data_IF_756228687432
#
_entry.id   IF_756228687432
#
_cell.length_a   1.000
_cell.length_b   1.000
_cell.length_c   1.000
_cell.angle_alpha   90.00
_cell.angle_beta   90.00
_cell.angle_gamma   90.00
#
_symmetry.space_group_name_H-M   'P 1'
#
loop_
_entity.id
_entity.type
_entity.pdbx_description
1 polymer ?
#
# COMPACT_ATOMS: atom_id res chain seq x y z
N UNK A 1 3.49 -39.52 -27.49
CA UNK A 1 2.91 -38.81 -26.18
C UNK A 1 3.37 -37.25 -25.83
N UNK A 2 2.26 -36.78 -26.40
CA UNK A 2 2.79 -35.47 -25.94
C UNK A 2 3.15 -34.79 -24.94
N UNK A 3 4.02 -34.18 -24.37
CA UNK A 3 4.26 -33.78 -22.97
C UNK A 3 3.46 -32.40 -23.08
N UNK A 4 2.78 -32.45 -21.93
CA UNK A 4 2.06 -31.52 -21.28
C UNK A 4 2.53 -30.68 -20.37
N UNK A 5 2.57 -29.37 -21.25
CA UNK A 5 3.41 -28.37 -20.38
C UNK A 5 2.36 -27.58 -19.55
N UNK A 6 2.76 -27.78 -18.40
CA UNK A 6 2.16 -27.21 -17.50
C UNK A 6 2.07 -25.75 -17.71
N UNK A 7 0.76 -25.54 -18.08
CA UNK A 7 0.73 -23.86 -18.05
C UNK A 7 0.38 -23.37 -16.77
N UNK A 8 1.12 -23.19 -16.13
CA UNK A 8 0.87 -22.26 -14.29
C UNK A 8 -0.46 -21.55 -15.04
N UNK A 9 -1.99 -22.00 -14.21
CA UNK A 9 -3.06 -21.42 -14.07
C UNK A 9 -2.71 -20.06 -13.55
N UNK A 10 -2.96 -18.94 -14.31
CA UNK A 10 -2.71 -17.30 -13.86
C UNK A 10 -3.37 -17.26 -12.81
N UNK A 11 -3.35 -16.66 -11.70
CA UNK A 11 -3.18 -16.55 -10.70
C UNK A 11 -4.64 -15.26 -10.90
N UNK A 12 -6.02 -15.74 -10.66
CA UNK A 12 -7.24 -14.85 -10.54
C UNK A 12 -7.26 -13.69 -9.52
N UNK A 13 -6.89 -12.31 -10.56
CA UNK A 13 -7.63 -11.30 -9.14
C UNK A 13 -8.45 -10.73 -9.11
N UNK A 14 -8.90 -10.18 -7.79
CA UNK A 14 -10.67 -9.83 -8.07
C UNK A 14 -10.44 -8.05 -7.62
N UNK A 15 -10.85 -7.62 -8.41
CA UNK A 15 -10.94 -5.96 -8.15
C UNK A 15 -12.41 -5.36 -7.91
N UNK A 16 -12.08 -4.85 -6.57
CA UNK A 16 -13.46 -4.41 -6.15
C UNK A 16 -13.84 -2.47 -7.04
N UNK A 17 -14.71 -2.47 -7.08
CA UNK A 17 -15.03 -0.90 -7.17
C UNK A 17 -16.18 -0.52 -6.63
N UNK A 18 -16.08 0.13 -5.24
CA UNK A 18 -16.60 0.44 -4.33
C UNK A 18 -16.97 1.90 -3.97
N UNK A 19 -18.14 1.80 -3.88
CA UNK A 19 -18.90 3.46 -3.66
C UNK A 19 -18.48 3.19 -1.87
N UNK A 20 -18.25 5.05 -1.78
CA UNK A 20 -18.21 5.87 -0.08
C UNK A 20 -18.42 5.07 0.60
N UNK A 21 -19.76 4.40 0.75
CA UNK A 21 -20.47 3.79 1.73
C UNK A 21 -19.29 2.35 2.17
N UNK A 22 -19.35 1.81 1.21
CA UNK A 22 -18.79 0.15 1.28
C UNK A 22 -17.17 0.58 1.43
N UNK A 23 -16.62 1.26 1.35
CA UNK A 23 -14.73 1.10 1.29
C UNK A 23 -14.61 1.39 2.88
N UNK A 24 -15.59 1.31 3.87
CA UNK A 24 -15.03 1.11 5.18
C UNK A 24 -15.27 -0.54 5.79
N UNK A 25 -15.84 -1.53 4.67
CA UNK A 25 -16.02 -3.21 4.97
C UNK A 25 -14.85 -3.64 4.39
N UNK A 26 -14.56 -4.57 5.42
CA UNK A 26 -13.48 -5.57 5.40
C UNK A 26 -13.76 -6.68 3.91
N UNK A 27 -14.06 -6.46 2.63
CA UNK A 27 -14.00 -7.25 1.74
C UNK A 27 -13.75 -8.44 1.72
N UNK A 28 -12.78 -8.71 1.06
CA UNK A 28 -11.44 -9.16 1.36
C UNK A 28 -11.20 -10.10 2.35
N UNK A 29 -11.56 -9.93 3.68
CA UNK A 29 -11.70 -11.23 4.92
C UNK A 29 -12.62 -11.76 4.65
N UNK A 30 -14.20 -12.00 3.90
CA UNK A 30 -15.24 -12.77 3.86
C UNK A 30 -14.64 -14.11 3.39
N UNK A 31 -15.25 -14.94 4.01
CA UNK A 31 -14.82 -16.59 3.95
C UNK A 31 -14.40 -16.48 2.11
N UNK A 32 -15.89 -16.39 1.10
CA UNK A 32 -15.34 -16.58 -0.23
C UNK A 32 -14.02 -15.70 -0.57
N UNK A 33 -13.41 -14.59 -0.18
CA UNK A 33 -12.11 -14.86 -0.26
C UNK A 33 -10.84 -14.57 0.49
N UNK A 34 -11.19 -15.94 1.06
CA UNK A 34 -10.22 -16.58 1.98
C UNK A 34 -8.87 -16.72 1.28
N UNK A 35 -7.33 -16.04 1.36
CA UNK A 35 -6.46 -16.66 0.89
C UNK A 35 -6.38 -16.25 -0.93
N UNK A 36 -7.41 -15.67 -1.43
CA UNK A 36 -7.85 -14.98 -3.16
C UNK A 36 -6.52 -13.59 -3.07
N UNK A 37 -6.39 -12.92 -4.03
CA UNK A 37 -5.88 -11.97 -4.27
C UNK A 37 -6.99 -11.65 -4.67
N UNK A 38 -7.39 -9.98 -3.68
CA UNK A 38 -8.46 -9.11 -3.84
C UNK A 38 -7.77 -7.79 -3.66
N UNK A 39 -8.19 -6.79 -4.74
CA UNK A 39 -7.63 -5.63 -4.61
C UNK A 39 -8.76 -4.55 -4.73
N UNK A 40 -8.83 -3.51 -4.52
CA UNK A 40 -9.64 -2.30 -4.98
C UNK A 40 -9.42 -1.17 -5.73
N UNK A 41 -10.06 -0.69 -6.15
CA UNK A 41 -10.00 0.80 -7.55
C UNK A 41 -11.19 1.62 -6.87
N UNK A 42 -10.66 2.68 -7.11
CA UNK A 42 -11.39 4.31 -7.22
C UNK A 42 -12.83 3.76 -8.23
N UNK A 43 -12.32 3.36 -9.71
CA UNK A 43 -13.01 2.95 -10.67
C UNK A 43 -12.22 2.84 -11.80
N UNK A 44 -13.01 2.61 -12.72
CA UNK A 44 -12.59 1.72 -14.30
C UNK A 44 -11.26 2.45 -14.98
N UNK A 45 -11.04 3.47 -15.20
CA UNK A 45 -10.19 4.55 -15.47
C UNK A 45 -8.87 4.27 -14.49
N UNK A 46 -9.03 4.08 -13.28
CA UNK A 46 -7.55 3.78 -12.87
C UNK A 46 -7.33 2.58 -12.86
N UNK A 47 -8.20 1.16 -14.01
CA UNK A 47 -7.75 0.18 -13.71
C UNK A 47 -6.94 0.30 -15.45
N UNK A 48 -7.35 1.07 -16.07
CA UNK A 48 -7.09 1.17 -17.51
C UNK A 48 -5.51 2.29 -17.46
N UNK A 49 -5.72 2.86 -16.71
CA UNK A 49 -3.90 3.99 -16.42
C UNK A 49 -2.92 2.59 -15.82
N UNK A 50 -3.48 2.21 -15.06
CA UNK A 50 -2.36 0.78 -14.20
C UNK A 50 -2.03 -0.05 -15.44
N UNK A 51 -2.69 -0.51 -16.07
CA UNK A 51 -2.57 -1.40 -17.19
C UNK A 51 -2.34 -0.69 -18.14
N UNK A 52 -2.13 0.42 -18.67
CA UNK A 52 -1.47 1.33 -19.77
C UNK A 52 -0.09 1.48 -19.90
N UNK A 53 0.73 0.89 -18.27
CA UNK A 53 1.90 1.43 -17.67
C UNK A 53 2.55 0.28 -17.49
N UNK A 54 2.13 -1.12 -17.66
CA UNK A 54 2.48 -2.29 -17.21
C UNK A 54 3.65 -2.71 -16.63
N UNK A 55 4.63 -1.96 -17.47
CA UNK A 55 5.95 -2.16 -17.11
C UNK A 55 6.31 -1.81 -15.67
N UNK A 56 5.44 -0.83 -15.39
CA UNK A 56 5.88 0.30 -13.55
C UNK A 56 5.00 -1.25 -12.83
N UNK A 57 4.41 -2.60 -13.05
CA UNK A 57 3.88 -3.83 -12.29
C UNK A 57 5.14 -4.40 -11.42
N UNK A 58 6.14 -4.51 -12.40
CA UNK A 58 7.27 -5.09 -11.92
C UNK A 58 8.01 -4.73 -10.65
N UNK A 59 8.34 -5.63 -9.88
CA UNK A 59 9.08 -5.13 -8.64
C UNK A 59 10.12 -6.49 -8.73
N UNK A 60 11.21 -5.22 -8.05
CA UNK A 60 12.51 -5.99 -7.75
C UNK A 60 12.55 -5.64 -6.18
N UNK A 61 12.66 -7.35 -5.65
CA UNK A 61 12.75 -7.73 -4.44
C UNK A 61 14.14 -7.21 -4.01
N UNK A 62 15.07 -6.83 -4.18
CA UNK A 62 16.48 -5.88 -3.79
C UNK A 62 16.09 -4.50 -4.15
N UNK A 63 15.20 -4.12 -4.17
CA UNK A 63 15.38 -2.48 -4.80
C UNK A 63 13.95 -1.91 -4.03
N UNK A 64 14.18 -2.31 -2.48
CA UNK A 64 13.09 -1.90 -1.63
C UNK A 64 14.06 -0.73 -0.87
N UNK A 65 13.23 0.56 -0.51
CA UNK A 65 13.53 1.25 0.41
C UNK A 65 12.01 1.50 1.20
N UNK A 66 12.93 2.02 2.51
CA UNK A 66 11.76 1.94 3.72
C UNK A 66 12.13 3.30 4.44
N UNK A 67 10.78 3.64 5.16
CA UNK A 67 10.85 4.91 6.26
C UNK A 67 10.58 4.18 7.72
N UNK A 68 11.10 3.94 8.63
CA UNK A 68 10.68 3.44 10.04
C UNK A 68 10.64 4.28 11.12
N UNK A 69 9.40 4.37 11.80
CA UNK A 69 9.53 5.11 13.07
C UNK A 69 10.19 6.88 12.34
N UNK A 70 9.47 7.41 12.16
CA UNK A 70 10.00 8.76 11.53
C UNK A 70 9.93 9.96 12.45
N UNK A 71 9.14 9.85 13.38
CA UNK A 71 8.40 10.38 14.63
C UNK A 71 9.61 10.10 16.01
N UNK A 72 10.40 9.19 15.82
CA UNK A 72 11.14 7.99 16.68
C UNK A 72 10.24 8.17 18.15
N UNK A 73 8.62 7.41 17.95
CA UNK A 73 8.14 7.11 19.14
C UNK A 73 7.50 6.21 18.73
N UNK A 74 7.80 5.03 17.82
CA UNK A 74 7.64 3.74 17.88
C UNK A 74 8.61 2.48 18.16
N UNK A 75 9.14 2.97 19.01
CA UNK A 75 10.94 2.25 19.54
C UNK A 75 10.72 0.78 19.20
N UNK A 76 9.64 0.50 20.21
CA UNK A 76 9.51 -1.27 19.71
C UNK A 76 9.14 -1.83 18.28
N UNK A 77 8.67 -0.82 17.56
CA UNK A 77 8.57 -1.33 15.76
C UNK A 77 9.84 -1.16 15.67
N UNK A 78 10.67 0.15 15.74
CA UNK A 78 11.82 0.31 15.22
C UNK A 78 12.77 -0.99 15.62
N UNK A 79 12.65 -1.31 16.93
CA UNK A 79 13.54 -2.27 17.10
C UNK A 79 12.99 -3.87 16.75
N UNK A 80 12.34 -4.05 16.64
CA UNK A 80 11.29 -5.41 15.86
C UNK A 80 11.90 -5.36 14.35
N UNK A 81 11.16 -4.06 13.51
CA UNK A 81 11.27 -4.20 11.84
C UNK A 81 12.64 -4.15 11.22
N UNK A 82 13.32 -2.92 11.81
CA UNK A 82 14.70 -2.78 11.56
C UNK A 82 15.35 -3.92 11.04
N UNK A 83 16.25 -4.62 12.51
CA UNK A 83 16.91 -5.91 12.06
C UNK A 83 16.53 -6.42 11.42
N UNK A 84 14.88 -7.05 11.39
CA UNK A 84 14.25 -8.18 10.40
C UNK A 84 14.53 -7.64 9.21
N UNK A 85 14.35 -6.53 8.72
CA UNK A 85 14.15 -6.47 7.35
C UNK A 85 15.69 -6.15 6.68
N UNK A 86 16.82 -5.71 7.67
CA UNK A 86 17.90 -6.06 7.17
C UNK A 86 18.25 -7.29 7.13
N UNK A 87 17.92 -8.27 7.74
CA UNK A 87 18.53 -9.55 7.90
C UNK A 87 17.82 -10.38 6.51
N UNK A 88 16.33 -10.07 6.17
CA UNK A 88 15.87 -10.70 5.15
C UNK A 88 16.88 -10.25 3.52
N UNK A 89 17.19 -8.90 3.86
CA UNK A 89 17.93 -8.36 2.46
C UNK A 89 19.21 -9.07 2.47
N UNK A 90 19.89 -8.98 3.90
CA UNK A 90 21.62 -9.36 3.79
C UNK A 90 21.53 -10.20 3.07
N UNK A 91 20.60 -11.36 4.04
CA UNK A 91 20.43 -13.11 3.75
C UNK A 91 20.52 -13.54 2.59
N UNK A 92 20.01 -12.02 1.55
CA UNK A 92 20.13 -12.89 -0.13
C UNK A 92 20.95 -11.73 -0.50
N UNK A 93 22.11 -11.29 0.29
CA UNK A 93 23.22 -10.12 -0.30
C UNK A 93 22.87 -8.72 -0.96
N UNK A 94 21.18 -8.44 -0.95
CA UNK A 94 21.02 -7.07 -1.06
C UNK A 94 21.13 -6.07 0.30
N UNK A 95 20.84 -4.69 -0.11
CA UNK A 95 21.29 -3.68 0.92
C UNK A 95 19.93 -2.87 0.57
N UNK A 96 18.78 -2.85 1.14
CA UNK A 96 17.50 -1.94 0.89
C UNK A 96 18.23 -0.58 1.70
N UNK A 97 17.30 0.71 0.53
CA UNK A 97 17.94 2.20 1.46
C UNK A 97 16.40 2.39 2.22
N UNK A 98 17.12 2.69 3.49
CA UNK A 98 16.29 3.42 4.59
C UNK A 98 16.79 3.97 5.57
N UNK A 99 15.42 4.87 6.12
CA UNK A 99 15.47 6.05 7.34
C UNK A 99 15.18 5.14 8.36
N UNK A 100 15.57 4.99 9.86
CA UNK A 100 15.21 4.69 10.84
C UNK A 100 14.76 5.88 12.04
N UNK A 101 14.23 5.96 12.90
CA UNK A 101 14.04 7.20 13.92
C UNK A 101 14.24 8.47 13.79
N UNK A 102 14.12 8.73 12.16
CA UNK A 102 14.01 10.32 12.03
C UNK A 102 13.14 10.76 10.90
N UNK A 103 12.84 11.62 10.56
CA UNK A 103 12.28 11.92 9.67
C UNK A 103 12.81 12.08 8.14
N UNK A 104 12.42 11.63 7.35
CA UNK A 104 13.36 11.55 6.15
C UNK A 104 13.32 12.75 5.30
N UNK A 105 13.97 13.22 4.59
CA UNK A 105 14.39 14.35 3.51
C UNK A 105 13.14 14.70 2.68
N UNK A 106 12.56 15.82 1.87
CA UNK A 106 12.16 15.72 0.61
C UNK A 106 12.96 15.38 -0.50
N UNK A 107 13.65 15.33 -0.58
CA UNK A 107 14.61 14.72 -1.61
C UNK A 107 14.25 12.98 -1.86
N UNK A 108 14.84 12.35 -0.65
CA UNK A 108 14.51 10.64 -0.08
C UNK A 108 13.14 10.71 -0.58
N UNK A 109 12.57 10.99 -0.65
CA UNK A 109 11.42 10.71 -0.49
C UNK A 109 10.79 10.80 -2.19
N UNK A 110 11.54 12.09 -2.55
CA UNK A 110 10.89 11.86 -4.71
C UNK A 110 12.24 11.34 -5.38
N UNK A 111 13.19 10.81 -4.41
CA UNK A 111 14.10 9.51 -4.98
C UNK A 111 13.36 8.62 -5.29
N UNK A 112 12.87 7.95 -3.91
CA UNK A 112 12.33 6.63 -3.57
C UNK A 112 10.93 6.19 -4.66
N UNK A 113 10.08 7.51 -4.48
CA UNK A 113 8.58 7.55 -5.15
C UNK A 113 8.70 7.68 -7.03
N UNK A 114 10.10 7.68 -7.29
CA UNK A 114 10.17 7.78 -8.91
C UNK A 114 11.03 6.82 -9.13
N UNK A 115 11.51 6.02 -8.09
CA UNK A 115 12.22 4.59 -8.41
C UNK A 115 11.39 3.78 -9.04
N UNK A 116 12.04 3.83 -10.48
CA UNK A 116 11.34 2.32 -11.57
C UNK A 116 11.86 0.97 -10.73
N UNK A 117 10.31 -0.18 -10.82
CA UNK A 117 10.79 -1.77 -10.53
C UNK A 117 10.91 -1.87 -8.86
N UNK A 118 10.98 -0.37 -7.80
CA UNK A 118 11.33 -0.49 -6.17
C UNK A 118 9.89 -0.78 -5.84
N UNK A 119 10.19 -1.05 -4.22
CA UNK A 119 9.04 -1.15 -3.58
C UNK A 119 9.43 0.26 -2.72
N UNK A 120 7.58 0.76 -2.01
CA UNK A 120 8.38 1.94 -0.97
C UNK A 120 7.36 1.22 0.21
N UNK A 121 7.91 0.97 1.54
CA UNK A 121 7.26 0.57 2.73
C UNK A 121 7.70 1.47 4.16
N UNK A 122 6.56 2.06 4.50
CA UNK A 122 6.83 3.07 5.34
C UNK A 122 5.81 2.26 6.82
N UNK A 123 6.64 2.55 8.11
CA UNK A 123 5.94 1.88 8.87
C UNK A 123 6.09 3.38 10.39
N UNK A 124 4.89 3.70 10.43
CA UNK A 124 4.84 4.61 11.10
C UNK A 124 3.41 5.53 11.64
N UNK A 125 2.96 5.96 12.04
CA UNK A 125 1.55 6.67 12.05
C UNK A 125 1.04 7.38 10.83
N UNK A 126 -0.29 7.11 10.75
CA UNK A 126 -1.04 7.17 9.39
C UNK A 126 -0.50 6.61 7.84
N UNK A 127 -0.31 7.54 6.95
CA UNK A 127 0.12 6.85 5.90
C UNK A 127 1.59 7.77 5.76
N UNK A 128 1.67 8.56 6.69
CA UNK A 128 3.16 9.48 6.64
C UNK A 128 2.72 11.00 6.28
N UNK A 129 1.51 12.05 6.19
CA UNK A 129 1.30 12.38 6.34
C UNK A 129 2.13 14.03 6.44
N UNK A 130 2.05 13.96 8.02
CA UNK A 130 3.50 14.29 8.78
C UNK A 130 4.37 15.05 7.86
N UNK A 131 5.11 14.34 7.24
CA UNK A 131 6.74 14.29 6.58
C UNK A 131 6.09 14.55 5.50
N UNK A 132 5.24 13.56 4.43
CA UNK A 132 5.37 14.13 3.60
C UNK A 132 3.89 14.41 3.02
N UNK A 133 3.26 15.52 2.99
CA UNK A 133 1.83 15.38 2.59
C UNK A 133 1.16 15.50 1.30
N UNK A 134 -0.09 14.56 1.37
CA UNK A 134 -0.95 14.38 0.38
C UNK A 134 -0.73 15.14 -1.20
N UNK A 135 -0.58 16.59 -0.79
CA UNK A 135 -0.24 17.78 -1.79
C UNK A 135 1.38 17.61 -2.35
N UNK A 136 2.09 17.18 -1.65
CA UNK A 136 3.44 16.65 -2.30
C UNK A 136 3.07 15.38 -3.10
N UNK A 137 3.02 14.25 -2.44
CA UNK A 137 2.63 13.12 -3.18
C UNK A 137 1.83 13.53 -4.50
N UNK A 138 0.96 14.01 -4.48
CA UNK A 138 0.24 14.47 -5.76
C UNK A 138 0.91 15.51 -6.91
N UNK A 139 1.85 16.16 -6.23
CA UNK A 139 2.80 16.88 -7.23
C UNK A 139 4.05 16.03 -8.12
N UNK A 140 3.79 14.49 -7.27
CA UNK A 140 4.49 13.78 -7.94
C UNK A 140 4.15 13.12 -9.59
N UNK A 141 2.55 13.14 -9.59
CA UNK A 141 2.12 12.86 -10.41
C UNK A 141 2.72 13.39 -11.69
N UNK A 142 3.13 14.77 -11.81
CA UNK A 142 3.74 15.37 -13.15
C UNK A 142 4.95 16.12 -13.20
N UNK A 143 5.79 15.05 -12.14
CA UNK A 143 7.25 15.23 -12.00
C UNK A 143 8.04 14.91 -13.40
N UNK A 144 7.13 13.99 -14.33
CA UNK A 144 7.75 13.41 -15.07
C UNK A 144 7.54 14.44 -16.64
N UNK A 145 8.32 14.23 -17.94
CA UNK A 145 8.19 14.98 -18.88
C UNK A 145 7.87 13.96 -19.72
N UNK A 146 7.62 12.75 -19.82
CA UNK A 146 7.32 11.77 -20.81
C UNK A 146 6.33 11.29 -20.65
N UNK A 147 5.00 12.23 -19.94
CA UNK A 147 3.76 11.94 -20.06
C UNK A 147 3.18 10.29 -19.29
N UNK A 148 4.08 9.80 -18.17
CA UNK A 148 3.82 8.55 -17.57
C UNK A 148 3.72 9.40 -16.32
N UNK A 149 3.34 9.05 -15.77
CA UNK A 149 3.33 9.62 -13.77
C UNK A 149 4.16 9.36 -13.46
N UNK A 150 4.29 10.12 -12.43
CA UNK A 150 5.76 10.18 -11.15
C UNK A 150 6.16 9.53 -10.40
N UNK A 151 4.80 8.72 -9.68
CA UNK A 151 4.82 7.84 -9.01
C UNK A 151 4.94 6.32 -9.70
N UNK A 152 6.26 5.30 -9.36
CA UNK A 152 6.52 4.36 -9.88
C UNK A 152 5.93 3.26 -9.27
N UNK A 153 6.87 3.12 -7.59
CA UNK A 153 6.80 1.60 -6.82
C UNK A 153 5.23 1.83 -6.31
N UNK A 154 5.03 0.10 -5.88
CA UNK A 154 3.96 -0.11 -4.68
C UNK A 154 4.16 0.44 -3.21
N UNK A 155 3.41 1.16 -2.99
CA UNK A 155 3.66 1.31 -1.58
C UNK A 155 3.11 0.80 -0.39
N UNK A 156 3.86 1.12 0.40
CA UNK A 156 2.77 -0.20 1.70
C UNK A 156 2.54 0.53 2.87
N UNK A 157 1.79 1.07 3.17
CA UNK A 157 1.52 1.76 4.78
C UNK A 157 1.25 1.35 5.72
N UNK A 158 2.13 0.86 6.43
CA UNK A 158 1.56 0.31 8.28
C UNK A 158 1.78 0.83 8.92
N UNK A 159 0.80 1.92 9.05
CA UNK A 159 0.15 2.62 9.96
C UNK A 159 -1.48 3.22 10.13
N UNK A 160 -2.12 3.40 11.70
CA UNK A 160 -3.40 3.57 11.82
C UNK A 160 -4.08 3.88 10.77
N UNK A 161 -5.39 3.81 10.19
CA UNK A 161 -6.01 4.75 8.79
C UNK A 161 -5.16 4.72 7.54
N UNK A 162 -4.28 4.19 7.54
CA UNK A 162 -3.69 4.61 6.67
C UNK A 162 -4.21 4.51 4.93
N UNK A 163 -5.15 3.16 5.15
CA UNK A 163 -5.81 3.29 4.04
C UNK A 163 -7.27 3.71 3.64
N UNK A 164 -7.93 4.27 5.34
CA UNK A 164 -9.13 4.95 5.14
C UNK A 164 -9.25 6.42 4.45
N UNK A 165 -10.58 6.30 3.66
CA UNK A 165 -11.04 7.26 2.76
C UNK A 165 -11.91 8.26 3.60
N UNK A 166 -11.35 9.68 3.57
CA UNK A 166 -12.90 10.39 4.42
C UNK A 166 -13.82 11.09 3.33
N UNK A 167 -15.12 10.68 3.85
CA UNK A 167 -15.76 11.10 2.80
C UNK A 167 -16.03 13.20 3.18
N UNK A 168 -16.26 13.61 1.93
CA UNK A 168 -16.06 15.04 1.77
C UNK A 168 -17.69 15.88 1.92
N UNK A 169 -18.31 15.00 1.85
CA UNK A 169 -19.88 14.82 1.20
C UNK A 169 -20.94 15.15 2.51
N UNK A 170 -20.27 14.76 3.63
CA UNK A 170 -21.27 15.57 4.70
C UNK A 170 -20.89 16.65 5.27
N UNK A 171 -21.73 17.80 4.74
CA UNK A 171 -21.69 18.85 5.74
C UNK A 171 -21.66 19.12 7.41
N UNK A 172 -20.57 19.72 7.70
CA UNK A 172 -20.07 20.08 9.02
C UNK A 172 -21.44 21.06 9.68
N UNK A 173 -22.44 20.67 10.37
CA UNK A 173 -23.77 21.24 10.82
C UNK A 173 -24.77 22.02 9.85
N UNK A 174 -26.08 21.74 10.38
CA UNK A 174 -27.16 22.46 9.87
C UNK A 174 -27.41 23.54 8.95
N UNK A 175 -27.46 22.61 7.86
CA UNK A 175 -28.38 23.78 6.58
C UNK A 175 -29.52 23.06 6.31
N UNK A 176 -30.41 23.86 7.10
CA UNK A 176 -32.02 23.73 6.37
C UNK A 176 -32.19 23.91 4.87
N UNK A 177 -31.04 24.36 4.23
CA UNK A 177 -31.48 24.63 2.64
C UNK A 177 -32.01 22.68 1.99
N UNK A 178 -32.78 22.91 0.92
CA UNK A 178 -33.09 21.87 0.15
C UNK A 178 -32.28 22.16 -0.65
N UNK A 179 -31.71 21.05 -0.87
CA UNK A 179 -29.47 21.28 -1.84
C UNK A 179 -29.62 19.67 -2.11
N UNK A 180 -29.43 19.73 -3.53
CA UNK A 180 -29.18 18.64 -4.18
C UNK A 180 -28.02 18.45 -4.14
N UNK A 181 -27.56 17.10 -3.30
CA UNK A 181 -26.68 16.33 -3.01
C UNK A 181 -25.62 16.34 -4.37
N UNK A 182 -23.97 17.09 -4.13
CA UNK A 182 -22.73 16.84 -4.59
C UNK A 182 -22.29 15.97 -4.13
N UNK A 183 -22.07 14.87 -4.90
CA UNK A 183 -21.59 13.73 -4.11
C UNK A 183 -20.00 13.61 -5.24
N UNK A 184 -18.78 14.14 -4.13
CA UNK A 184 -17.62 13.86 -4.36
C UNK A 184 -16.70 12.95 -3.80
N UNK A 185 -15.51 12.31 -4.87
CA UNK A 185 -15.23 11.06 -4.39
C UNK A 185 -14.45 11.42 -2.84
N UNK A 186 -14.32 10.21 -2.07
CA UNK A 186 -13.70 10.24 -0.52
C UNK A 186 -12.39 10.68 -0.46
N UNK A 187 -11.37 11.26 0.07
CA UNK A 187 -10.07 11.67 0.01
C UNK A 187 -9.52 10.82 1.13
N UNK A 188 -8.32 10.72 0.80
CA UNK A 188 -7.00 9.73 1.80
C UNK A 188 -5.78 9.86 1.06
N UNK A 189 -4.69 9.69 2.32
CA UNK A 189 -3.37 9.39 1.40
C UNK A 189 -3.51 8.18 0.55
N UNK A 190 -3.93 6.63 0.48
CA UNK A 190 -3.63 6.27 -0.36
C UNK A 190 -4.16 6.27 -1.64
N UNK A 191 -5.51 7.11 -1.73
CA UNK A 191 -6.35 7.63 -3.01
C UNK A 191 -5.07 8.98 -3.64
N UNK A 192 -4.22 9.62 -2.69
CA UNK A 192 -2.98 10.49 -3.30
C UNK A 192 -2.00 9.85 -3.95
N UNK A 193 -1.62 8.37 -3.44
CA UNK A 193 -0.58 8.04 -4.32
C UNK A 193 -1.13 7.35 -5.37
N UNK A 194 -2.33 6.70 -5.57
CA UNK A 194 -2.85 5.83 -6.78
C UNK A 194 -2.94 7.20 -7.91
N UNK A 195 -3.40 8.21 -7.54
CA UNK A 195 -2.89 9.59 -8.38
C UNK A 195 -1.93 9.82 -8.95
N UNK A 196 -0.72 10.05 -7.56
CA UNK A 196 0.35 10.05 -8.44
C UNK A 196 0.96 9.17 -9.65
N UNK A 197 -0.01 7.99 -9.13
CA UNK A 197 1.00 7.06 -10.46
C UNK A 197 1.47 5.45 -9.33
N UNK A 198 0.91 4.97 -8.28
CA UNK A 198 1.83 3.87 -7.57
C UNK A 198 1.02 3.25 -8.29
N UNK A 199 0.92 2.09 -8.88
CA UNK A 199 0.51 0.43 -9.01
C UNK A 199 -0.56 0.24 -8.32
N UNK A 200 -0.23 0.11 -6.71
CA UNK A 200 -0.95 -0.24 -6.12
C UNK A 200 -0.54 0.01 -4.60
N UNK A 201 -1.52 0.20 -3.55
CA UNK A 201 -1.54 0.90 -1.87
C UNK A 201 -1.81 -0.05 -1.34
N UNK A 202 -0.93 -0.49 -0.18
CA UNK A 202 -1.82 -1.48 0.54
C UNK A 202 -1.81 -0.56 1.72
N UNK A 203 -2.87 -0.55 3.06
CA UNK A 203 -3.03 0.20 3.79
C UNK A 203 -3.72 -0.19 4.86
N UNK A 204 -3.63 0.28 6.08
CA UNK A 204 -5.24 0.44 7.40
C UNK A 204 -6.03 0.77 6.95
N UNK A 205 -7.67 -0.07 6.82
CA UNK A 205 -8.46 0.97 6.60
C UNK A 205 -9.00 1.60 8.14
N UNK A 206 -8.61 1.41 9.28
CA UNK A 206 -8.55 1.80 10.63
C UNK A 206 -7.56 1.85 11.46
N UNK A 207 -7.73 2.07 12.67
CA UNK A 207 -6.56 1.63 13.65
C UNK A 207 -6.41 0.46 14.31
N UNK A 208 -4.84 0.26 13.91
CA UNK A 208 -4.03 -1.45 14.31
C UNK A 208 -3.40 -1.27 15.95
N UNK A 209 -3.15 -2.23 15.91
CA UNK A 209 -1.66 -2.58 17.23
C UNK A 209 -0.22 -2.76 16.51
N UNK A 210 0.39 -1.58 17.20
CA UNK A 210 1.46 -2.31 16.54
C UNK A 210 2.29 -3.19 16.77
N UNK A 211 2.39 -4.24 17.60
CA UNK A 211 2.54 -5.60 18.09
C UNK A 211 1.93 -6.40 16.89
N UNK A 212 0.58 -6.58 16.25
CA UNK A 212 0.21 -7.31 15.55
C UNK A 212 0.46 -6.73 14.50
N UNK A 213 -0.01 -5.20 13.83
CA UNK A 213 0.77 -5.03 12.51
C UNK A 213 2.76 -4.94 12.24
N UNK A 214 3.02 -5.10 13.06
CA UNK A 214 4.55 -5.65 13.04
C UNK A 214 4.29 -6.85 12.19
N UNK A 215 4.04 -7.70 12.87
CA UNK A 215 3.82 -9.34 12.58
C UNK A 215 3.53 -9.53 11.60
N UNK A 216 2.07 -8.94 10.83
CA UNK A 216 1.74 -8.91 9.27
C UNK A 216 2.83 -8.26 8.58
N UNK A 217 3.55 -6.95 8.95
CA UNK A 217 4.41 -6.50 7.99
C UNK A 217 5.27 -7.71 7.32
N UNK A 218 6.27 -7.86 8.48
CA UNK A 218 7.27 -8.79 8.56
C UNK A 218 7.15 -10.40 7.75
N UNK A 219 5.66 -11.05 8.10
CA UNK A 219 5.44 -12.14 7.29
C UNK A 219 5.08 -11.43 5.47
N UNK A 220 4.40 -10.40 5.41
CA UNK A 220 4.09 -9.75 4.42
C UNK A 220 5.40 -9.40 3.14
N UNK A 221 6.47 -9.49 4.34
CA UNK A 221 7.82 -8.81 3.36
C UNK A 221 8.61 -10.22 3.30
N UNK A 222 8.40 -11.35 3.77
CA UNK A 222 8.69 -12.34 3.71
C UNK A 222 8.40 -13.15 2.82
N UNK A 223 6.97 -13.05 2.40
CA UNK A 223 6.05 -13.85 1.78
C UNK A 223 6.33 -13.20 0.15
N UNK A 224 6.47 -11.80 0.17
CA UNK A 224 6.74 -11.03 -0.81
C UNK A 224 8.24 -11.03 -1.64
N UNK A 225 9.51 -11.35 -0.56
CA UNK A 225 10.75 -11.56 -0.65
C UNK A 225 11.00 -13.48 -1.17
N UNK A 226 10.19 -14.25 -0.73
CA UNK A 226 10.61 -15.43 -1.12
C UNK A 226 9.51 -16.11 -2.00
N UNK A 227 8.18 -15.43 -2.74
CA UNK A 227 7.08 -15.88 -3.60
C UNK A 227 7.81 -15.93 -4.93
N UNK A 228 8.08 -16.67 -5.31
CA UNK A 228 8.28 -16.81 -7.27
C UNK A 228 7.26 -16.83 -7.58
N UNK A 229 6.65 -15.86 -8.17
CA UNK A 229 5.51 -15.94 -8.83
C UNK A 229 4.09 -15.15 -8.23
N UNK A 230 3.82 -15.24 -6.68
CA UNK A 230 2.55 -15.04 -6.15
C UNK A 230 3.05 -13.11 -6.76
N UNK A 231 1.51 -12.44 -6.45
CA UNK A 231 1.01 -10.85 -6.57
C UNK A 231 1.42 -10.51 -5.13
N UNK A 232 1.61 -9.38 -5.33
CA UNK A 232 1.52 -8.51 -3.79
C UNK A 232 0.19 -8.52 -3.14
N UNK A 233 -0.66 -8.67 -4.03
CA UNK A 233 -2.38 -8.50 -3.43
C UNK A 233 -2.64 -10.14 -2.66
N UNK A 234 -1.94 -11.16 -3.21
CA UNK A 234 -1.78 -12.70 -2.45
C UNK A 234 -1.01 -12.64 -1.51
N UNK A 235 0.38 -11.91 -1.11
CA UNK A 235 1.36 -12.11 -0.14
C UNK A 235 0.23 -11.29 0.87
N UNK A 236 -0.71 -9.86 0.53
CA UNK A 236 -1.42 -9.25 1.31
C UNK A 236 -2.63 -10.59 2.22
N UNK A 237 -2.96 -11.18 1.17
CA UNK A 237 -4.53 -12.31 2.17
C UNK A 237 -3.33 -13.23 2.41
N UNK A 238 -2.52 -13.40 1.99
CA UNK A 238 -1.89 -14.48 3.15
C UNK A 238 -1.41 -14.34 4.34
N UNK A 239 -0.69 -12.95 4.41
CA UNK A 239 0.09 -12.31 5.50
C UNK A 239 -1.21 -12.20 6.68
N UNK A 240 -2.29 -12.32 6.46
CA UNK A 240 -3.20 -11.80 7.68
C UNK A 240 -3.06 -13.17 8.93
N UNK A 241 -2.93 -14.24 7.84
CA UNK A 241 -2.23 -15.74 9.12
C UNK A 241 -1.55 -15.11 10.11
N UNK A 242 -0.71 -14.44 10.17
CA UNK A 242 0.30 -13.63 11.30
C UNK A 242 -0.39 -13.17 12.17
N UNK A 243 -1.41 -12.43 11.84
CA UNK A 243 -1.83 -11.47 13.16
C UNK A 243 -2.84 -12.33 14.19
N UNK A 244 -2.65 -12.12 15.57
CA UNK A 244 -3.29 -12.77 16.66
C UNK A 244 -4.92 -12.29 16.74
N UNK A 245 -5.07 -11.08 16.31
CA UNK A 245 -6.40 -10.86 15.81
C UNK A 245 -6.88 -10.56 14.68
N UNK A 246 -7.34 -11.46 14.31
CA UNK A 246 -7.58 -11.77 12.90
C UNK A 246 -8.10 -10.89 12.18
N UNK A 247 -9.34 -10.59 12.82
CA UNK A 247 -10.56 -9.60 12.27
C UNK A 247 -10.63 -8.00 12.43
N UNK A 248 -9.85 -7.79 14.06
CA UNK A 248 -9.49 -6.43 14.32
C UNK A 248 -8.10 -5.69 13.73
N UNK A 249 -6.94 -6.57 13.17
CA UNK A 249 -6.02 -6.09 12.49
C UNK A 249 -5.89 -7.12 11.07
N UNK A 250 -5.84 -8.06 11.18
CA UNK A 250 -5.87 -9.04 10.08
C UNK A 250 -6.77 -8.93 8.84
N UNK A 251 -8.06 -8.03 9.10
CA UNK A 251 -9.14 -8.14 8.23
C UNK A 251 -9.03 -7.16 7.01
#
# INVERSE_FOLDING_TARGET
MPCIEQQSLAEHCTILILDEHLQRFPFESMDMFAGKAVTRVPSLPFVFATLMERESLTVEPDSISYVLDPESNLSETASNLGPALNNLASSRGWEWNGVIGEMPTPEFMTEILQREHGMFLYCGHGGGEKFFSRSQVEAIMTSRNDGVRGCRPPVVLMGCSSGKLQSVNCPKENSTSQRYPIYYEPEGIALSYLIAGSPCVVGNLWDVTDRDIDRYCLTLMEDFVKGQGDSLAKCVAEARRACKLRYIVGS
#
